data_IF_553457767668
#
_entry.id   IF_553457767668
#
_cell.length_a   1.000
_cell.length_b   1.000
_cell.length_c   1.000
_cell.angle_alpha   90.00
_cell.angle_beta   90.00
_cell.angle_gamma   90.00
#
_symmetry.space_group_name_H-M   'P 1'
#
loop_
_entity.id
_entity.type
_entity.pdbx_description
1 polymer ?
#
# COMPACT_ATOMS: atom_id res chain seq x y z
N UNK A 1 -19.49 1.75 12.32
CA UNK A 1 -18.70 1.31 11.46
C UNK A 1 -18.47 2.22 9.91
N UNK A 2 -19.59 3.15 9.57
CA UNK A 2 -18.78 4.18 8.66
C UNK A 2 -17.86 4.91 9.34
N UNK A 3 -18.11 5.92 9.99
CA UNK A 3 -16.27 6.60 10.52
C UNK A 3 -15.49 5.69 11.03
N UNK A 4 -15.18 4.32 11.21
CA UNK A 4 -14.14 3.73 11.11
C UNK A 4 -13.25 3.22 9.68
N UNK A 5 -14.21 3.36 8.91
CA UNK A 5 -13.66 2.88 7.43
C UNK A 5 -12.77 4.23 6.85
N UNK A 6 -13.58 5.82 7.19
CA UNK A 6 -12.94 6.72 6.71
C UNK A 6 -11.22 6.68 7.67
N UNK A 7 -11.20 6.38 8.68
CA UNK A 7 -9.69 6.36 9.30
C UNK A 7 -8.87 5.21 9.17
N UNK A 8 -9.29 4.19 9.14
CA UNK A 8 -8.47 3.02 8.13
C UNK A 8 -8.34 3.51 6.67
N UNK A 9 -8.81 4.17 6.34
CA UNK A 9 -8.86 4.92 4.84
C UNK A 9 -7.27 5.73 4.81
N UNK A 10 -7.13 6.59 5.60
CA UNK A 10 -6.08 7.65 6.20
C UNK A 10 -4.91 6.43 6.15
N UNK A 11 -5.45 5.89 7.17
CA UNK A 11 -3.87 5.01 7.68
C UNK A 11 -3.32 4.01 7.12
N UNK A 12 -3.93 3.82 5.46
CA UNK A 12 -3.19 2.65 4.90
C UNK A 12 -2.80 3.50 3.91
N UNK A 13 -3.53 4.79 3.37
CA UNK A 13 -2.77 5.86 2.75
C UNK A 13 -1.52 6.52 2.97
N UNK A 14 -0.75 6.45 4.65
CA UNK A 14 -0.26 7.45 4.95
C UNK A 14 1.44 6.61 5.18
N UNK A 15 1.46 5.33 4.79
CA UNK A 15 3.35 4.97 4.38
C UNK A 15 3.86 5.57 3.33
N UNK A 16 5.00 6.07 3.50
CA UNK A 16 5.59 6.67 3.13
C UNK A 16 6.62 5.83 2.31
N UNK A 17 6.47 5.17 0.75
CA UNK A 17 7.54 4.55 0.18
C UNK A 17 8.75 5.50 0.00
N UNK A 18 10.03 4.48 0.72
CA UNK A 18 10.79 4.96 0.77
C UNK A 18 11.91 5.40 -0.80
N UNK A 19 12.69 6.28 -1.04
CA UNK A 19 12.59 7.40 -2.29
C UNK A 19 13.59 6.59 -2.92
N UNK A 20 13.39 6.76 -4.42
CA UNK A 20 14.75 6.68 -5.69
C UNK A 20 14.23 6.82 -6.82
N UNK A 21 14.62 7.61 -7.58
CA UNK A 21 14.53 8.88 -8.33
C UNK A 21 14.70 8.37 -10.04
N UNK A 22 13.91 8.35 -10.95
CA UNK A 22 13.59 8.41 -12.23
C UNK A 22 14.94 7.67 -13.53
N UNK A 23 14.61 7.03 -13.89
CA UNK A 23 14.84 6.85 -15.66
C UNK A 23 13.89 6.47 -16.47
N UNK A 24 13.40 7.21 -17.23
CA UNK A 24 12.68 6.63 -18.43
C UNK A 24 13.08 5.92 -19.97
N UNK A 25 12.42 5.14 -19.99
CA UNK A 25 12.15 4.84 -21.59
C UNK A 25 11.11 4.50 -22.35
N UNK A 26 10.76 5.21 -23.35
CA UNK A 26 9.20 4.78 -23.78
C UNK A 26 9.37 3.18 -24.79
N UNK A 27 8.18 2.43 -24.60
CA UNK A 27 7.73 1.70 -26.22
C UNK A 27 6.28 1.92 -25.60
N UNK A 28 5.46 2.04 -26.86
CA UNK A 28 4.35 1.93 -27.00
C UNK A 28 3.75 0.44 -28.32
N UNK A 29 2.55 -0.25 -27.60
CA UNK A 29 1.59 -0.76 -28.01
C UNK A 29 0.11 -0.70 -28.32
N UNK A 30 -0.57 -0.26 -28.84
CA UNK A 30 -1.93 -0.47 -29.03
C UNK A 30 -2.78 -2.25 -29.38
N UNK A 31 -3.78 -2.41 -28.17
CA UNK A 31 -4.43 -3.63 -28.21
C UNK A 31 -5.47 -3.22 -28.30
N UNK A 32 -6.46 -3.27 -30.02
CA UNK A 32 -8.12 -3.12 -29.54
C UNK A 32 -8.67 -4.24 -29.43
N UNK A 33 -9.36 -4.30 -28.44
CA UNK A 33 -10.32 -5.38 -27.65
C UNK A 33 -11.68 -5.58 -27.68
N UNK A 34 -12.56 -5.59 -28.53
CA UNK A 34 -14.13 -5.73 -28.27
C UNK A 34 -14.43 -6.49 -27.26
N UNK A 35 -15.04 -5.70 -26.10
CA UNK A 35 -15.84 -6.05 -24.97
C UNK A 35 -17.33 -5.07 -24.90
N UNK A 36 -18.23 -6.16 -24.53
CA UNK A 36 -19.34 -5.60 -24.00
C UNK A 36 -19.46 -4.86 -23.29
N UNK A 37 -20.40 -3.45 -22.82
CA UNK A 37 -20.11 -2.65 -21.97
C UNK A 37 -20.52 -3.51 -20.71
N UNK A 38 -19.19 -4.11 -19.86
CA UNK A 38 -19.64 -4.17 -18.76
C UNK A 38 -20.39 -3.10 -17.84
N UNK A 39 -21.26 -3.55 -16.88
CA UNK A 39 -21.65 -2.63 -16.10
C UNK A 39 -20.71 -2.18 -15.20
N UNK A 40 -20.01 -0.70 -14.75
CA UNK A 40 -18.88 -0.39 -13.98
C UNK A 40 -19.10 -1.09 -12.60
N UNK A 41 -21.06 -0.80 -11.90
CA UNK A 41 -21.43 -0.84 -11.02
C UNK A 41 -21.30 -3.08 -10.49
N UNK A 42 -21.15 -3.70 -11.58
CA UNK A 42 -21.11 -5.00 -11.74
C UNK A 42 -19.72 -5.39 -11.24
N UNK A 43 -18.51 -4.71 -11.87
CA UNK A 43 -17.20 -4.82 -11.19
C UNK A 43 -16.94 -4.28 -10.08
N UNK A 44 -17.47 -3.18 -9.53
CA UNK A 44 -17.74 -2.53 -8.75
C UNK A 44 -17.68 -3.63 -7.58
N UNK A 45 -19.23 -4.32 -7.57
CA UNK A 45 -19.63 -5.35 -6.73
C UNK A 45 -18.58 -6.64 -6.59
N UNK A 46 -18.31 -7.49 -7.85
CA UNK A 46 -16.94 -8.14 -8.18
C UNK A 46 -15.90 -7.97 -7.34
N UNK A 47 -15.42 -7.20 -7.02
CA UNK A 47 -14.12 -6.01 -6.44
C UNK A 47 -14.67 -6.74 -5.15
N UNK A 48 -15.60 -5.68 -4.52
CA UNK A 48 -15.99 -5.53 -2.96
C UNK A 48 -16.36 -6.69 -2.69
N UNK A 49 -16.59 -7.88 -2.85
CA UNK A 49 -17.64 -8.54 -2.22
C UNK A 49 -16.94 -9.76 -1.51
N UNK A 50 -17.86 -9.32 -0.22
CA UNK A 50 -17.37 -9.96 0.84
C UNK A 50 -16.54 -9.18 1.79
N UNK A 51 -15.74 -8.14 0.88
CA UNK A 51 -14.59 -7.40 1.66
C UNK A 51 -14.90 -7.02 2.82
N UNK A 52 -16.08 -6.26 3.45
CA UNK A 52 -16.16 -5.60 4.60
C UNK A 52 -16.47 -6.43 5.76
N UNK A 53 -17.00 -7.50 5.41
CA UNK A 53 -17.19 -8.97 6.33
C UNK A 53 -15.60 -9.78 6.62
N UNK A 54 -15.10 -9.79 5.31
CA UNK A 54 -13.50 -10.37 5.64
C UNK A 54 -12.60 -9.05 6.34
N UNK A 55 -12.37 -7.60 6.05
CA UNK A 55 -11.90 -6.94 6.33
C UNK A 55 -12.06 -6.83 8.53
N UNK A 56 -13.66 -7.03 8.61
CA UNK A 56 -13.49 -6.99 10.08
C UNK A 56 -13.11 -7.76 11.00
N UNK A 57 -12.92 -8.87 10.04
CA UNK A 57 -11.89 -10.06 10.95
C UNK A 57 -10.53 -9.77 10.93
N UNK A 58 -10.03 -9.64 9.43
CA UNK A 58 -8.52 -9.18 9.58
C UNK A 58 -8.20 -8.38 9.93
N UNK A 59 -9.21 -6.76 10.57
CA UNK A 59 -8.03 -5.78 10.96
C UNK A 59 -7.38 -5.93 12.24
N UNK A 60 -7.70 -6.74 13.02
CA UNK A 60 -7.16 -7.38 14.25
C UNK A 60 -5.47 -7.87 13.54
N UNK A 61 -5.73 -8.64 12.61
CA UNK A 61 -4.29 -9.14 12.34
C UNK A 61 -3.44 -7.70 11.72
N UNK A 62 -4.24 -7.10 10.99
CA UNK A 62 -3.85 -5.31 10.49
C UNK A 62 -3.22 -4.76 10.90
N UNK A 63 -3.91 -4.22 12.48
CA UNK A 63 -3.52 -3.56 13.34
C UNK A 63 -2.45 -4.31 14.23
N UNK A 64 -2.21 -5.63 14.64
CA UNK A 64 -1.20 -6.15 14.95
C UNK A 64 0.10 -5.77 14.26
N UNK A 65 -0.11 -6.28 12.81
CA UNK A 65 1.07 -6.23 12.13
C UNK A 65 1.46 -4.85 11.77
N UNK A 66 0.44 -3.96 11.43
CA UNK A 66 0.79 -2.11 11.35
C UNK A 66 1.70 -1.79 13.01
N UNK A 67 1.66 -2.41 13.97
CA UNK A 67 2.19 -2.02 15.36
C UNK A 67 3.27 -2.74 15.09
N UNK A 68 3.60 -4.00 14.81
CA UNK A 68 4.78 -4.66 14.87
C UNK A 68 6.01 -4.21 13.90
N UNK A 69 5.32 -3.47 12.58
CA UNK A 69 5.89 -2.98 11.52
C UNK A 69 6.22 -1.38 11.71
N UNK A 70 6.11 -0.97 12.66
CA UNK A 70 6.32 0.50 13.26
C UNK A 70 7.42 -0.24 14.56
N UNK A 71 7.38 -0.77 15.42
CA UNK A 71 8.21 -1.39 16.05
C UNK A 71 9.77 -1.95 15.54
N UNK A 72 9.46 -2.62 14.51
CA UNK A 72 10.60 -2.96 13.65
C UNK A 72 11.25 -1.65 12.89
N UNK A 73 10.35 -0.39 11.94
CA UNK A 73 11.01 0.68 11.56
C UNK A 73 11.63 1.33 12.41
N UNK A 74 11.37 1.46 13.50
CA UNK A 74 11.86 2.12 14.45
C UNK A 74 12.99 1.75 15.03
N UNK A 75 13.31 0.19 15.18
CA UNK A 75 14.48 -0.24 15.42
C UNK A 75 15.35 -0.28 14.37
N UNK A 76 15.12 -0.38 12.99
CA UNK A 76 15.76 -0.22 11.92
C UNK A 76 16.14 1.22 11.98
N UNK A 77 15.24 2.40 12.10
CA UNK A 77 16.29 3.38 12.07
C UNK A 77 17.16 4.15 13.15
N UNK A 78 17.13 3.49 14.78
CA UNK A 78 17.61 3.60 15.48
C UNK A 78 18.99 2.20 15.49
N UNK A 79 19.14 1.33 14.61
CA UNK A 79 20.33 0.72 13.87
C UNK A 79 20.85 1.34 13.40
N UNK A 80 20.45 2.03 12.02
CA UNK A 80 20.90 3.05 11.51
C UNK A 80 21.55 3.81 11.44
N UNK A 81 21.15 4.77 12.47
CA UNK A 81 21.94 6.19 13.11
C UNK A 81 22.92 5.59 13.86
N UNK A 82 22.78 4.45 14.26
CA UNK A 82 24.03 4.17 15.17
C UNK A 82 25.26 3.38 14.47
N UNK A 83 24.91 2.60 12.98
CA UNK A 83 25.28 2.27 12.47
C UNK A 83 26.23 3.45 11.36
N UNK A 84 26.13 4.50 11.20
CA UNK A 84 26.01 5.83 10.59
C UNK A 84 26.81 6.73 11.42
N UNK A 85 27.17 7.07 12.70
CA UNK A 85 28.22 7.23 13.20
C UNK A 85 29.56 6.01 13.86
N UNK A 86 28.99 4.94 14.18
CA UNK A 86 30.23 4.14 14.07
C UNK A 86 30.72 4.00 12.77
N UNK A 87 30.23 3.80 11.75
CA UNK A 87 31.21 3.96 10.19
C UNK A 87 31.83 5.50 10.19
N UNK A 88 31.50 6.43 10.46
CA UNK A 88 31.98 7.54 10.31
C UNK A 88 33.45 7.66 11.38
N UNK A 89 33.50 7.16 12.63
CA UNK A 89 34.69 6.95 13.49
C UNK A 89 35.59 5.93 12.96
N UNK A 90 35.38 4.58 12.04
CA UNK A 90 36.12 3.39 11.80
C UNK A 90 37.01 4.39 10.95
N UNK A 91 38.75 3.67 11.09
CA UNK A 91 39.17 3.97 10.40
C UNK A 91 39.33 3.19 9.76
N UNK A 92 40.46 3.17 8.53
CA UNK A 92 41.01 2.92 7.26
C UNK A 92 40.88 1.04 7.55
N UNK A 93 41.62 0.77 8.31
CA UNK A 93 41.48 -0.85 8.53
C UNK A 93 40.25 -1.38 9.18
N UNK A 94 39.34 -0.71 9.92
CA UNK A 94 37.87 -0.84 10.64
C UNK A 94 37.13 -0.64 9.61
N UNK A 95 36.96 -0.04 8.34
CA UNK A 95 35.69 0.28 7.65
C UNK A 95 34.88 -0.35 7.27
N UNK A 96 35.35 -1.43 6.30
CA UNK A 96 34.74 -2.93 5.69
C UNK A 96 33.85 -3.49 7.04
N UNK A 97 34.96 -4.13 8.03
CA UNK A 97 33.98 -5.11 9.58
C UNK A 97 33.07 -4.24 9.90
N UNK A 98 33.24 -3.19 9.77
CA UNK A 98 31.81 -1.99 10.42
C UNK A 98 30.65 -1.98 9.93
N UNK A 99 31.47 -1.60 8.26
CA UNK A 99 30.38 -1.80 7.81
C UNK A 99 29.54 -3.02 7.03
N UNK A 100 29.96 -3.95 7.31
CA UNK A 100 29.59 -5.44 7.22
C UNK A 100 28.55 -5.83 8.41
N UNK A 101 28.74 -6.02 9.85
CA UNK A 101 28.56 -5.60 10.75
C UNK A 101 27.04 -4.78 10.55
N UNK A 102 27.11 -3.72 10.60
CA UNK A 102 26.00 -2.85 10.00
C UNK A 102 24.96 -3.53 9.58
N UNK A 103 25.34 -3.53 8.20
CA UNK A 103 24.22 -4.28 7.05
C UNK A 103 24.03 -5.66 7.18
N UNK A 104 24.40 -6.75 8.12
CA UNK A 104 24.18 -7.52 8.62
C UNK A 104 22.90 -7.54 9.45
N UNK A 105 23.04 -6.28 10.62
CA UNK A 105 22.22 -5.76 11.32
C UNK A 105 21.01 -5.66 10.32
N UNK A 106 20.68 -5.08 9.34
CA UNK A 106 19.61 -4.09 8.78
C UNK A 106 19.03 -5.35 7.94
N UNK A 107 20.22 -6.27 7.67
CA UNK A 107 19.50 -7.45 6.65
C UNK A 107 18.67 -8.67 7.75
N UNK A 108 18.86 -8.78 8.84
CA UNK A 108 18.51 -9.90 9.89
C UNK A 108 17.18 -8.94 9.86
N UNK A 109 16.78 -7.70 10.45
CA UNK A 109 15.50 -6.75 10.63
C UNK A 109 14.69 -6.99 9.72
N UNK A 110 15.38 -6.88 8.63
CA UNK A 110 14.36 -6.71 7.39
C UNK A 110 14.11 -8.28 7.30
N UNK A 111 14.37 -9.23 7.56
CA UNK A 111 14.49 -10.64 7.14
C UNK A 111 13.34 -11.16 8.03
N UNK A 112 13.41 -10.94 9.22
CA UNK A 112 12.25 -11.31 10.15
C UNK A 112 10.99 -10.15 9.83
N UNK A 113 11.64 -9.07 9.40
CA UNK A 113 9.75 -8.02 9.01
C UNK A 113 9.13 -8.90 7.61
N UNK A 114 9.93 -9.05 6.99
CA UNK A 114 9.16 -9.95 5.55
C UNK A 114 8.33 -11.00 6.11
N UNK A 115 8.88 -12.24 6.81
CA UNK A 115 7.97 -13.16 7.30
C UNK A 115 6.93 -12.91 8.03
N UNK A 116 6.96 -11.79 8.82
CA UNK A 116 5.39 -11.54 9.31
C UNK A 116 4.68 -11.21 8.02
N UNK A 117 5.27 -10.45 7.08
CA UNK A 117 4.15 -9.53 6.30
C UNK A 117 3.85 -11.04 5.05
N UNK A 118 4.67 -11.88 5.19
CA UNK A 118 4.20 -12.77 4.46
C UNK A 118 2.96 -13.42 4.91
N UNK A 119 2.89 -13.57 5.78
CA UNK A 119 1.78 -14.31 6.53
C UNK A 119 0.42 -13.13 6.29
N UNK A 120 0.72 -12.20 6.29
CA UNK A 120 0.04 -10.93 6.77
C UNK A 120 -0.81 -10.89 5.18
N UNK A 121 -0.03 -10.67 4.32
CA UNK A 121 -0.66 -10.66 2.55
C UNK A 121 -1.50 -11.89 2.06
N UNK A 122 -0.75 -12.71 2.69
CA UNK A 122 -1.60 -14.72 2.43
C UNK A 122 -3.07 -14.55 2.94
N UNK A 123 -3.25 -13.14 3.71
CA UNK A 123 -4.81 -13.32 4.21
C UNK A 123 -5.67 -11.96 4.24
N UNK A 124 -4.80 -10.95 3.21
CA UNK A 124 -5.06 -10.02 2.90
C UNK A 124 -6.33 -9.39 2.08
N UNK A 125 -7.76 -9.26 2.76
CA UNK A 125 -8.77 -8.99 1.91
C UNK A 125 -9.36 -8.06 0.62
N UNK A 126 -9.96 -8.65 -0.25
CA UNK A 126 -10.10 -7.76 -1.54
C UNK A 126 -8.91 -7.61 -2.64
N UNK A 127 -7.46 -8.27 -2.68
CA UNK A 127 -6.67 -8.31 -3.13
C UNK A 127 -7.03 -9.26 -4.49
N UNK A 128 -7.09 -8.96 -5.50
CA UNK A 128 -6.86 -10.19 -7.06
C UNK A 128 -6.03 -11.16 -6.22
N UNK A 129 -6.22 -12.04 -7.13
CA UNK A 129 -5.53 -13.06 -6.98
C UNK A 129 -3.73 -13.28 -7.72
N UNK A 130 -3.64 -12.58 -8.26
CA UNK A 130 -2.51 -12.05 -9.11
C UNK A 130 -1.56 -10.93 -7.93
N UNK A 131 -2.46 -10.26 -7.93
CA UNK A 131 -1.87 -9.07 -6.94
C UNK A 131 -1.02 -9.37 -5.59
N UNK A 132 -1.96 -10.43 -5.32
CA UNK A 132 -1.76 -11.21 -3.83
C UNK A 132 -0.27 -12.11 -4.01
N UNK A 133 -0.51 -12.86 -5.27
CA UNK A 133 0.85 -14.23 -5.64
C UNK A 133 1.91 -13.20 -6.11
N UNK A 134 1.68 -12.12 -7.14
CA UNK A 134 3.14 -11.42 -7.20
C UNK A 134 3.70 -10.83 -6.34
N UNK A 135 2.96 -10.21 -5.11
CA UNK A 135 3.51 -10.20 -3.75
C UNK A 135 4.30 -10.70 -2.86
N UNK A 136 3.57 -11.70 -2.78
CA UNK A 136 4.06 -12.69 -2.27
C UNK A 136 5.43 -14.11 -2.42
N UNK A 137 5.06 -13.53 -4.02
CA UNK A 137 6.68 -14.04 -5.40
C UNK A 137 8.01 -12.96 -4.77
N UNK A 138 7.30 -11.57 -5.05
CA UNK A 138 8.68 -10.91 -4.69
C UNK A 138 9.07 -10.98 -3.19
N UNK A 139 7.94 -10.72 -1.90
CA UNK A 139 8.80 -11.41 -0.73
C UNK A 139 9.78 -12.79 -0.94
N UNK A 140 9.13 -13.38 -1.49
CA UNK A 140 10.07 -14.95 -1.01
C UNK A 140 11.49 -14.89 -1.61
N UNK A 141 11.05 -14.03 -2.85
CA UNK A 141 12.78 -14.11 -3.74
C UNK A 141 13.25 -12.55 -2.88
N UNK A 142 12.86 -12.05 -2.14
CA UNK A 142 14.24 -11.02 -1.46
C UNK A 142 14.17 -11.85 -0.43
N UNK A 143 13.63 -12.27 0.71
CA UNK A 143 13.95 -13.25 1.36
C UNK A 143 15.12 -14.45 1.02
N UNK A 144 14.91 -15.01 0.25
CA UNK A 144 15.85 -15.76 -0.62
C UNK A 144 16.97 -15.14 -0.71
N UNK A 145 17.40 -13.85 -1.20
CA UNK A 145 18.75 -13.13 -1.44
C UNK A 145 18.72 -12.92 -0.07
N UNK A 146 18.15 -12.05 0.55
CA UNK A 146 19.01 -11.75 2.02
C UNK A 146 19.93 -12.67 3.12
N UNK A 147 19.41 -13.87 2.96
CA UNK A 147 19.98 -15.07 3.76
C UNK A 147 21.38 -15.43 3.22
N UNK A 148 21.69 -15.50 1.96
CA UNK A 148 22.92 -15.54 1.28
C UNK A 148 24.21 -14.24 1.43
N UNK A 149 23.52 -12.97 1.45
CA UNK A 149 24.13 -12.14 2.09
C UNK A 149 24.85 -12.00 3.27
N UNK A 150 23.32 -12.67 4.27
CA UNK A 150 24.38 -12.63 5.54
C UNK A 150 25.04 -13.57 6.23
N UNK A 151 25.57 -15.33 5.23
CA UNK A 151 25.99 -16.12 5.35
C UNK A 151 27.16 -15.87 4.72
N UNK A 152 27.11 -15.39 3.26
CA UNK A 152 28.56 -14.63 2.95
C UNK A 152 29.47 -13.20 3.96
N UNK A 153 28.80 -12.31 4.86
CA UNK A 153 29.03 -11.70 5.89
C UNK A 153 29.47 -12.50 6.90
N UNK A 154 28.82 -13.40 7.28
CA UNK A 154 29.07 -14.34 8.45
C UNK A 154 30.56 -15.38 8.01
N UNK A 155 30.93 -15.61 6.98
CA UNK A 155 31.47 -16.32 6.37
C UNK A 155 32.90 -15.35 5.76
N UNK A 156 32.74 -14.49 5.88
CA UNK A 156 33.82 -13.48 6.25
C UNK A 156 34.45 -13.14 4.51
N UNK A 157 33.30 -13.54 3.81
CA UNK A 157 33.51 -13.60 2.12
C UNK A 157 33.87 -12.07 1.59
N UNK A 158 33.47 -11.08 2.13
CA UNK A 158 33.83 -9.63 1.35
C UNK A 158 35.13 -9.65 1.38
N UNK A 159 35.95 -9.06 1.12
CA UNK A 159 37.39 -8.33 0.99
C UNK A 159 38.01 -7.20 0.58
N UNK A 160 36.74 -6.84 0.29
CA UNK A 160 37.31 -5.14 -0.19
C UNK A 160 35.15 -4.14 0.27
N UNK A 161 35.41 -3.18 -0.23
CA UNK A 161 34.16 -2.49 0.09
C UNK A 161 33.89 -2.71 -1.19
N UNK A 162 33.96 -2.17 -2.39
CA UNK A 162 33.54 -2.22 -3.60
C UNK A 162 32.76 -3.61 -3.76
N UNK A 163 33.29 -4.69 -3.97
CA UNK A 163 32.75 -5.98 -3.64
C UNK A 163 31.45 -5.83 -2.75
N UNK A 164 31.40 -5.15 -1.95
CA UNK A 164 30.11 -5.22 -0.79
C UNK A 164 29.06 -3.93 -1.29
N UNK A 165 29.87 -2.95 -2.18
CA UNK A 165 28.82 -1.76 -2.28
C UNK A 165 28.03 -2.68 -3.59
N UNK A 166 28.57 -3.41 -4.64
CA UNK A 166 28.26 -4.07 -5.87
C UNK A 166 27.26 -5.22 -5.28
N UNK A 167 27.70 -5.63 -4.63
CA UNK A 167 26.21 -7.10 -3.72
C UNK A 167 24.94 -6.72 -3.25
N UNK A 168 25.32 -4.97 -2.79
CA UNK A 168 24.33 -4.05 -1.72
C UNK A 168 23.43 -3.31 -3.19
N UNK A 169 24.18 -3.15 -4.18
CA UNK A 169 23.59 -2.38 -5.84
C UNK A 169 22.18 -3.16 -6.00
N UNK A 170 23.30 -4.83 -6.09
CA UNK A 170 22.64 -5.70 -6.74
C UNK A 170 21.18 -6.16 -5.73
N UNK A 171 21.27 -6.42 -4.58
CA UNK A 171 20.22 -6.41 -3.62
C UNK A 171 19.01 -5.26 -4.06
N UNK A 172 19.87 -4.25 -4.04
CA UNK A 172 18.64 -3.02 -4.21
C UNK A 172 17.74 -2.82 -5.62
N UNK A 173 18.58 -3.39 -6.60
CA UNK A 173 17.97 -3.40 -7.85
C UNK A 173 17.21 -4.74 -8.14
N UNK A 174 17.70 -5.99 -8.14
CA UNK A 174 17.04 -7.47 -8.30
C UNK A 174 16.07 -7.65 -7.62
N UNK A 175 15.93 -6.87 -5.95
CA UNK A 175 14.75 -7.71 -5.32
C UNK A 175 14.12 -6.41 -4.72
N UNK A 176 14.86 -5.46 -3.75
CA UNK A 176 14.08 -4.45 -3.23
C UNK A 176 12.95 -3.48 -3.89
N UNK A 177 13.41 -3.15 -4.98
CA UNK A 177 12.99 -2.19 -6.12
C UNK A 177 11.29 -3.15 -6.38
N UNK A 178 11.86 -4.23 -6.86
CA UNK A 178 10.61 -4.78 -7.45
C UNK A 178 9.65 -5.31 -6.13
N UNK A 179 10.21 -5.46 -5.16
CA UNK A 179 9.19 -5.58 -3.53
C UNK A 179 8.79 -4.25 -3.29
N UNK A 180 9.13 -3.32 -3.30
CA UNK A 180 8.51 -1.83 -3.38
C UNK A 180 7.65 -1.88 -4.10
N UNK A 181 7.63 -1.98 -5.55
CA UNK A 181 6.69 -1.54 -6.93
C UNK A 181 5.49 -2.45 -6.31
N UNK A 182 5.60 -3.96 -5.97
CA UNK A 182 4.88 -4.49 -5.80
C UNK A 182 3.95 -4.69 -4.31
N UNK A 183 4.79 -3.69 -3.96
CA UNK A 183 4.10 -3.54 -2.30
C UNK A 183 3.28 -1.79 -2.53
N UNK A 184 3.76 -1.31 -3.76
CA UNK A 184 2.83 -0.01 -4.07
C UNK A 184 1.31 -0.71 -4.67
N UNK A 185 1.66 -2.22 -5.19
CA UNK A 185 0.71 -2.49 -6.52
C UNK A 185 -0.54 -2.90 -5.29
N UNK A 186 -0.20 -3.85 -4.45
CA UNK A 186 -1.03 -4.00 -2.95
C UNK A 186 -1.78 -2.82 -2.60
N UNK A 187 -1.31 -2.01 -2.18
CA UNK A 187 -1.55 -0.51 -1.88
C UNK A 187 -2.86 0.26 -2.56
N UNK A 188 -2.37 0.02 -4.03
CA UNK A 188 -3.37 0.53 -4.95
C UNK A 188 -4.55 -0.27 -4.83
N UNK A 189 -4.29 -1.70 -5.23
CA UNK A 189 -5.87 -2.64 -5.02
C UNK A 189 -6.62 -2.64 -3.85
N UNK A 190 -6.03 -2.53 -3.08
CA UNK A 190 -6.34 -2.37 -1.75
C UNK A 190 -7.13 -1.11 -1.38
N UNK A 191 -6.37 -0.05 -1.95
CA UNK A 191 -7.55 1.20 -1.93
C UNK A 191 -8.81 1.57 -2.85
N UNK A 192 -8.53 0.82 -4.43
CA UNK A 192 -9.56 0.36 -4.94
C UNK A 192 -11.01 -0.09 -4.81
N UNK A 193 -10.57 -1.41 -3.77
CA UNK A 193 -11.22 -1.97 -3.06
C UNK A 193 -12.18 -1.59 -2.04
N UNK A 194 -11.52 -0.96 -1.61
CA UNK A 194 -11.89 0.03 -0.09
C UNK A 194 -13.23 0.78 -0.88
N UNK A 195 -12.67 1.96 -2.08
CA UNK A 195 -13.45 2.63 -2.62
C UNK A 195 -14.85 2.01 -3.06
N UNK A 196 -14.53 1.04 -3.86
CA UNK A 196 -15.80 0.52 -4.63
C UNK A 196 -16.78 -0.14 -3.45
N UNK A 197 -16.30 -0.46 -2.39
CA UNK A 197 -16.92 -0.97 -1.29
C UNK A 197 -17.87 0.41 -0.48
N UNK A 198 -16.94 1.63 -0.87
CA UNK A 198 -18.08 2.82 -0.53
C UNK A 198 -18.99 3.28 -1.35
N UNK A 199 -18.23 3.34 -2.64
CA UNK A 199 -19.27 4.10 -3.81
C UNK A 199 -20.60 2.59 -4.19
N UNK A 200 -20.73 1.75 -3.64
CA UNK A 200 -21.45 0.53 -3.62
C UNK A 200 -22.51 0.81 -2.23
N UNK A 201 -22.05 1.11 -1.14
CA UNK A 201 -22.23 1.98 0.10
C UNK A 201 -23.41 3.28 -0.38
N UNK A 202 -22.91 4.09 -0.67
CA UNK A 202 -23.14 5.21 -1.18
C UNK A 202 -24.33 5.01 -2.52
N UNK A 203 -24.56 4.41 -3.43
CA UNK A 203 -25.57 4.21 -4.02
C UNK A 203 -26.57 3.39 -3.87
N UNK A 204 -26.27 2.41 -2.52
CA UNK A 204 -27.28 1.66 -2.03
C UNK A 204 -28.08 3.18 -1.12
N UNK A 205 -27.63 3.91 -0.77
CA UNK A 205 -28.21 4.69 0.14
C UNK A 205 -28.80 5.59 -0.74
N UNK A 206 -28.16 6.34 -2.00
CA UNK A 206 -29.08 7.71 -2.89
C UNK A 206 -30.39 6.71 -3.24
N UNK A 207 -30.53 5.41 -3.43
CA UNK A 207 -31.83 4.73 -4.10
C UNK A 207 -32.11 4.52 -2.65
N UNK A 208 -32.49 4.46 -1.48
CA UNK A 208 -33.17 4.47 -0.04
C UNK A 208 -34.13 5.29 0.14
N UNK A 209 -35.06 5.05 0.02
CA UNK A 209 -36.70 5.81 -0.14
C UNK A 209 -36.90 6.75 1.29
N UNK A 210 -35.98 6.09 2.25
CA UNK A 210 -36.51 6.79 3.83
C UNK A 210 -35.69 7.79 4.31
N UNK A 211 -35.00 8.07 2.72
CA UNK A 211 -34.00 9.68 3.88
C UNK A 211 -34.88 10.83 2.42
N UNK A 212 -34.94 11.53 3.02
CA UNK A 212 -35.02 13.01 2.26
C UNK A 212 -34.45 13.24 0.83
N UNK A 213 -35.21 13.82 0.06
CA UNK A 213 -34.46 14.36 -1.21
C UNK A 213 -33.41 14.97 -1.32
N UNK A 214 -33.09 16.12 -0.41
CA UNK A 214 -32.07 16.61 -0.07
C UNK A 214 -30.80 16.17 0.69
N UNK A 215 -31.29 15.18 1.54
CA UNK A 215 -29.90 14.20 2.42
C UNK A 215 -29.91 13.09 0.91
N UNK A 216 -30.52 12.57 0.11
CA UNK A 216 -30.84 11.88 -1.67
C UNK A 216 -29.32 12.42 -2.82
N UNK A 217 -29.98 13.95 -2.36
CA UNK A 217 -29.13 14.30 -4.06
C UNK A 217 -27.49 14.73 -3.23
N UNK A 218 -27.26 14.75 -1.80
CA UNK A 218 -26.22 15.11 -1.49
C UNK A 218 -25.15 13.78 -0.84
N UNK A 219 -25.77 12.70 -0.88
CA UNK A 219 -25.19 11.33 -1.27
C UNK A 219 -24.88 11.18 -2.45
N UNK A 220 -25.70 11.15 -3.18
CA UNK A 220 -25.11 11.17 -4.79
C UNK A 220 -24.27 12.20 -5.20
N UNK A 221 -24.17 13.70 -4.53
CA UNK A 221 -22.92 14.53 -5.10
C UNK A 221 -21.83 14.04 -4.69
N UNK A 222 -21.58 13.47 -3.47
CA UNK A 222 -20.73 12.81 -2.43
C UNK A 222 -20.26 11.01 -3.62
N UNK A 223 -21.11 10.68 -3.93
CA UNK A 223 -21.19 9.43 -4.89
C UNK A 223 -20.09 9.85 -6.17
N UNK A 224 -20.54 10.88 -6.55
CA UNK A 224 -19.94 11.32 -8.35
C UNK A 224 -18.45 11.83 -7.65
N UNK A 225 -18.41 12.39 -6.59
CA UNK A 225 -16.93 13.39 -5.78
C UNK A 225 -15.63 11.73 -5.99
N UNK A 226 -16.69 10.99 -4.90
CA UNK A 226 -15.60 9.78 -5.33
C UNK A 226 -15.17 9.08 -6.16
N UNK A 227 -16.02 9.04 -7.18
CA UNK A 227 -16.51 8.37 -7.96
C UNK A 227 -14.50 8.58 -9.12
N UNK A 228 -14.72 10.14 -9.23
CA UNK A 228 -13.39 10.67 -9.54
C UNK A 228 -12.33 10.20 -9.26
N UNK A 229 -11.83 9.54 -7.86
CA UNK A 229 -10.57 9.21 -7.86
C UNK A 229 -10.59 7.76 -8.42
N UNK A 230 -11.46 6.91 -8.29
CA UNK A 230 -11.14 5.56 -9.43
C UNK A 230 -10.17 5.52 -10.19
N UNK A 231 -10.09 6.05 -11.07
CA UNK A 231 -9.34 5.86 -12.63
C UNK A 231 -7.85 6.40 -12.31
N UNK A 232 -7.78 6.80 -11.08
CA UNK A 232 -6.00 6.97 -10.63
C UNK A 232 -5.79 5.57 -9.79
N UNK A 233 -6.82 4.51 -9.47
CA UNK A 233 -6.35 3.46 -8.37
C UNK A 233 -6.46 2.00 -9.26
N UNK A 234 -7.27 2.48 -10.81
CA UNK A 234 -7.49 1.22 -11.43
C UNK A 234 -6.04 0.92 -12.28
N UNK A 235 -5.43 -0.24 -12.24
CA UNK A 235 -3.97 -0.71 -12.54
C UNK A 235 -4.40 -0.35 -14.11
N UNK A 236 -3.76 0.32 -14.85
CA UNK A 236 -3.47 0.74 -16.49
C UNK A 236 -2.58 -0.35 -16.07
N UNK A 237 -2.32 -1.12 -17.91
CA UNK A 237 -1.14 -1.90 -18.13
C UNK A 237 -0.16 -1.00 -18.18
N UNK A 238 0.10 0.53 -18.20
CA UNK A 238 0.75 1.09 -18.07
C UNK A 238 1.70 1.35 -17.05
N UNK A 239 1.52 1.56 -15.81
CA UNK A 239 1.85 1.67 -14.62
C UNK A 239 3.12 0.19 -14.34
N UNK A 240 4.33 1.01 -15.34
CA UNK A 240 5.66 0.68 -15.38
C UNK A 240 6.60 0.94 -14.16
N UNK A 241 6.57 1.89 -13.43
CA UNK A 241 7.38 2.33 -12.45
C UNK A 241 6.63 2.80 -10.77
N UNK A 242 7.21 2.93 -10.06
CA UNK A 242 7.14 2.92 -8.96
C UNK A 242 6.62 4.59 -8.61
N UNK A 243 7.28 5.33 -9.15
CA UNK A 243 7.04 6.75 -9.69
C UNK A 243 5.21 7.42 -9.50
N UNK A 244 5.01 6.78 -10.90
CA UNK A 244 4.10 6.98 -11.51
C UNK A 244 2.31 6.28 -10.88
N UNK A 245 2.67 5.33 -9.86
CA UNK A 245 1.51 4.52 -8.93
C UNK A 245 2.13 5.19 -7.42
N UNK A 246 3.31 5.80 -7.19
CA UNK A 246 2.79 6.78 -5.73
C UNK A 246 2.20 8.42 -6.32
N UNK A 247 2.43 8.84 -7.98
CA UNK A 247 1.62 9.97 -8.00
C UNK A 247 -0.29 9.79 -8.18
N UNK A 248 -0.02 8.60 -8.23
CA UNK A 248 -1.56 8.17 -8.69
C UNK A 248 -2.61 8.02 -7.30
N UNK A 249 -1.63 7.46 -6.49
CA UNK A 249 -2.02 7.33 -5.08
C UNK A 249 -2.16 8.81 -4.27
N UNK A 250 -1.11 9.83 -4.64
CA UNK A 250 -1.34 10.90 -3.77
C UNK A 250 -2.51 11.41 -4.58
N UNK A 251 -2.54 11.63 -5.96
CA UNK A 251 -3.84 11.90 -6.85
C UNK A 251 -5.26 11.36 -5.70
N UNK A 252 -5.45 10.30 -5.78
CA UNK A 252 -6.37 9.79 -5.32
C UNK A 252 -7.13 9.59 -3.90
N UNK A 253 -6.00 9.86 -3.19
CA UNK A 253 -5.79 10.20 -1.77
C UNK A 253 -6.11 11.86 -1.50
N UNK A 254 -5.56 12.73 -2.70
CA UNK A 254 -6.01 14.02 -2.50
C UNK A 254 -7.59 13.82 -2.69
N UNK A 255 -7.98 13.11 -3.72
CA UNK A 255 -9.34 13.55 -4.12
C UNK A 255 -10.39 13.05 -3.17
N UNK A 256 -10.45 11.90 -2.64
CA UNK A 256 -11.25 11.37 -1.72
C UNK A 256 -10.94 12.00 -0.28
N UNK A 257 -9.59 12.71 -0.04
CA UNK A 257 -9.95 13.69 0.71
C UNK A 257 -10.81 14.93 0.70
N UNK A 258 -10.73 15.70 -0.39
CA UNK A 258 -11.56 16.71 -0.85
C UNK A 258 -13.01 16.30 -0.89
N UNK A 259 -13.73 14.99 -1.10
CA UNK A 259 -14.56 14.79 -1.24
C UNK A 259 -15.50 14.69 0.14
N UNK A 260 -14.61 14.32 1.12
CA UNK A 260 -14.92 14.02 2.75
C UNK A 260 -15.90 15.05 3.22
N UNK A 261 -15.77 16.54 3.28
CA UNK A 261 -16.44 17.42 3.68
C UNK A 261 -17.91 17.42 2.62
N UNK A 262 -18.21 16.90 1.72
CA UNK A 262 -19.89 16.29 1.12
C UNK A 262 -19.97 15.57 1.35
N UNK A 263 -19.80 14.29 1.90
CA UNK A 263 -19.94 13.42 2.42
C UNK A 263 -20.70 13.90 4.06
N UNK A 264 -19.80 14.54 4.80
CA UNK A 264 -20.07 14.97 6.09
C UNK A 264 -21.47 15.77 6.45
N UNK A 265 -21.55 16.20 4.96
CA UNK A 265 -22.83 17.43 4.94
C UNK A 265 -23.79 16.68 4.69
N UNK A 266 -23.83 15.63 3.73
CA UNK A 266 -25.32 14.51 3.73
C UNK A 266 -25.30 13.71 5.48
N UNK A 267 -24.39 13.47 5.77
CA UNK A 267 -24.31 13.05 7.24
C UNK A 267 -25.33 13.86 8.21
N UNK A 268 -24.65 14.66 8.20
CA UNK A 268 -25.58 16.32 8.97
C UNK A 268 -26.81 16.36 8.76
N UNK A 269 -27.26 16.46 7.61
CA UNK A 269 -28.14 16.66 6.89
C UNK A 269 -29.76 15.80 7.47
N UNK A 270 -28.77 14.19 7.57
CA UNK A 270 -29.49 12.53 8.21
C UNK A 270 -29.71 12.73 9.54
N UNK A 271 -28.95 13.42 10.12
CA UNK A 271 -29.10 13.70 11.84
C UNK A 271 -30.03 14.82 12.01
N UNK A 272 -30.40 15.99 11.27
CA UNK A 272 -30.89 16.63 11.81
C UNK A 272 -32.61 16.44 11.33
N UNK A 273 -32.95 15.57 10.24
CA UNK A 273 -34.15 15.24 9.93
C UNK A 273 -34.59 14.26 10.79
N UNK A 274 -33.38 13.39 11.41
CA UNK A 274 -34.64 12.35 12.45
C UNK A 274 -34.31 12.75 14.03
N UNK A 275 -33.95 14.20 14.00
CA UNK A 275 -34.43 14.74 15.10
C UNK A 275 -35.76 15.41 15.19
N UNK A 276 -36.33 16.06 14.07
CA UNK A 276 -36.96 16.89 13.88
C UNK A 276 -38.61 15.89 14.25
N UNK A 277 -38.41 14.69 13.29
CA UNK A 277 -39.35 14.00 13.42
C UNK A 277 -39.51 13.22 14.70
N UNK A 278 -39.47 13.55 16.36
CA UNK A 278 -39.15 12.68 17.39
C UNK A 278 -39.96 13.70 18.29
N UNK A 279 -40.95 15.06 18.06
CA UNK A 279 -41.54 15.86 18.60
C UNK A 279 -42.95 15.80 18.18
#
# INVERSE_FOLDING_TARGET
MRSLILSIFVSILLMPAVHAQEQSSSASSESSGSGAVVDIWTERAERAEGFSSQWSRFALVHSSWIAKWQKVRGKLLLHIDRCHDDVRSANRDTLLPVSLQCYRGQLLIERDALKNERDVIDQWPGLSAELKTAMLARIDALQGALQPIIDAIDAKVFTTLDAFRDVRENLRTQYRQPYWFAAAQVRNGTALTWLDALLLSLKSASEDTGFSEEVRQKITDALECYAIAEPFLIPSETIDSLESLRENLAKASGQIASCSPVLSEAQALQHSSSSSSSL
#
